data_IF_754879126130
#
_entry.id   IF_754879126130
#
_cell.length_a   1.000
_cell.length_b   1.000
_cell.length_c   1.000
_cell.angle_alpha   90.00
_cell.angle_beta   90.00
_cell.angle_gamma   90.00
#
_symmetry.space_group_name_H-M   'P 1'
#
loop_
_entity.id
_entity.type
_entity.pdbx_description
1 polymer ?
#
# COMPACT_ATOMS: atom_id res chain seq x y z
N UNK A 1 -17.65 19.09 8.91
CA UNK A 1 -17.19 18.32 9.18
C UNK A 1 -16.15 17.98 8.48
N UNK A 2 -15.06 18.61 8.71
CA UNK A 2 -13.68 18.53 7.46
C UNK A 2 -13.26 16.99 7.53
N UNK A 3 -13.22 15.97 6.11
CA UNK A 3 -12.90 15.05 5.56
C UNK A 3 -11.37 15.10 6.31
N UNK A 4 -11.63 14.03 7.39
CA UNK A 4 -9.74 13.67 8.01
C UNK A 4 -9.84 12.57 7.28
N UNK A 5 -10.92 11.86 6.07
CA UNK A 5 -10.48 10.61 5.60
C UNK A 5 -8.79 11.24 4.62
N UNK A 6 -9.26 12.13 3.99
CA UNK A 6 -8.06 12.72 3.00
C UNK A 6 -6.29 12.05 3.40
N UNK A 7 -6.19 11.27 4.76
CA UNK A 7 -4.71 10.77 4.80
C UNK A 7 -4.42 9.84 4.91
N UNK A 8 -5.76 9.12 5.50
CA UNK A 8 -5.10 7.60 5.50
C UNK A 8 -6.73 6.70 5.37
N UNK A 9 -7.24 6.91 4.25
CA UNK A 9 -8.46 5.91 3.71
C UNK A 9 -8.49 4.45 3.40
N UNK A 10 -6.95 3.93 3.67
CA UNK A 10 -6.63 2.84 3.13
C UNK A 10 -7.43 2.27 4.33
N UNK A 11 -7.85 0.65 4.15
CA UNK A 11 -7.75 -0.40 4.90
C UNK A 11 -6.75 -2.18 5.35
N UNK A 12 -6.14 -2.04 3.59
CA UNK A 12 -5.05 -2.96 3.75
C UNK A 12 -4.69 -2.78 2.32
N UNK A 13 -3.07 -3.76 2.50
CA UNK A 13 -2.63 -3.68 0.80
C UNK A 13 -2.88 -5.63 0.64
N UNK A 14 -4.13 -5.92 -0.67
CA UNK A 14 -4.02 -6.89 -0.84
C UNK A 14 -2.73 -7.84 -1.28
N UNK A 15 -2.11 -7.12 -2.52
CA UNK A 15 -1.08 -7.34 -3.43
C UNK A 15 -0.13 -6.77 -3.78
N UNK A 16 1.01 -7.40 -4.68
CA UNK A 16 1.53 -6.28 -5.25
C UNK A 16 1.98 -6.92 -6.50
N UNK A 17 2.74 -6.34 -7.46
CA UNK A 17 3.17 -6.50 -8.76
C UNK A 17 4.14 -5.71 -9.01
N UNK A 18 5.42 -6.46 -10.11
CA UNK A 18 6.66 -6.09 -10.02
C UNK A 18 7.77 -6.52 -8.70
N UNK A 19 8.60 -5.67 -8.86
CA UNK A 19 10.11 -5.68 -7.87
C UNK A 19 10.57 -4.31 -7.28
N UNK A 20 10.41 -4.53 -6.36
CA UNK A 20 11.38 -3.00 -5.61
C UNK A 20 10.77 -1.48 -5.79
N UNK A 21 11.12 -0.98 -6.98
CA UNK A 21 10.58 0.76 -6.51
C UNK A 21 9.79 0.70 -7.82
N UNK A 22 9.63 -0.18 -8.88
CA UNK A 22 8.71 -0.48 -10.00
C UNK A 22 7.14 -1.11 -9.40
N UNK A 23 7.33 -1.79 -8.07
CA UNK A 23 6.01 -2.54 -7.82
C UNK A 23 4.83 -1.64 -7.54
N UNK A 24 3.55 -2.61 -8.11
CA UNK A 24 2.79 -1.41 -7.83
C UNK A 24 1.78 -2.42 -7.25
N UNK A 25 0.44 -2.05 -6.52
CA UNK A 25 0.71 -2.18 -5.04
C UNK A 25 -1.36 -2.21 -4.82
N UNK A 26 -1.74 -3.50 -4.47
CA UNK A 26 -3.00 -3.44 -5.04
C UNK A 26 -3.91 -3.04 -3.13
N UNK A 27 -4.79 -1.84 -3.62
CA UNK A 27 -4.97 -1.28 -2.10
C UNK A 27 -6.54 -1.17 -2.09
N UNK A 28 -7.00 -2.00 -0.87
CA UNK A 28 -8.44 -1.89 -0.37
C UNK A 28 -8.56 -0.69 0.23
N UNK A 29 -9.70 0.19 0.05
CA UNK A 29 -10.23 1.12 0.55
C UNK A 29 -10.93 1.14 1.84
N UNK A 30 -10.98 2.33 2.94
CA UNK A 30 -12.03 1.80 3.38
C UNK A 30 -13.41 1.85 2.72
N UNK A 31 -13.69 2.95 1.87
CA UNK A 31 -15.14 2.44 1.02
C UNK A 31 -15.32 1.78 0.72
N UNK A 32 -14.62 0.24 0.53
CA UNK A 32 -14.42 -0.72 -0.27
C UNK A 32 -13.98 -1.10 -1.70
N UNK A 33 -13.20 0.18 -2.17
CA UNK A 33 -13.39 0.73 -3.68
C UNK A 33 -11.60 -0.15 -3.35
N UNK A 34 -10.87 -1.05 -4.99
CA UNK A 34 -10.02 -1.22 -5.12
C UNK A 34 -9.21 -0.30 -5.87
N UNK A 35 -7.95 0.39 -5.38
CA UNK A 35 -7.05 0.45 -6.94
C UNK A 35 -5.57 -0.45 -6.79
N UNK A 36 -4.90 0.41 -8.22
CA UNK A 36 -3.42 -0.24 -8.28
C UNK A 36 -3.03 1.26 -8.10
N UNK A 37 -1.87 1.40 -6.97
CA UNK A 37 -0.78 2.50 -7.20
C UNK A 37 0.37 1.71 -6.87
N UNK A 38 1.62 2.76 -7.52
CA UNK A 38 2.25 2.67 -7.58
C UNK A 38 3.78 3.06 -6.57
N UNK A 39 4.78 2.52 -5.77
CA UNK A 39 5.47 2.02 -4.44
C UNK A 39 5.58 3.82 -3.89
N UNK A 40 6.19 4.66 -5.15
CA UNK A 40 6.31 6.13 -4.89
C UNK A 40 5.20 7.10 -4.20
N UNK A 41 3.88 6.21 -4.19
CA UNK A 41 2.86 7.31 -4.34
C UNK A 41 2.72 6.45 -3.04
N UNK A 42 2.66 5.21 -2.79
CA UNK A 42 2.34 4.81 -0.72
C UNK A 42 3.35 4.40 -0.36
N UNK A 43 4.96 4.66 -0.41
CA UNK A 43 5.93 4.67 0.19
C UNK A 43 6.11 4.87 1.80
N UNK A 44 5.00 6.26 1.81
CA UNK A 44 5.09 6.84 3.32
C UNK A 44 3.55 6.13 3.95
N UNK A 45 2.77 5.33 3.56
CA UNK A 45 1.87 4.47 4.53
C UNK A 45 2.60 3.70 5.22
N UNK A 46 1.92 3.57 6.65
CA UNK A 46 1.78 2.53 7.78
C UNK A 46 1.89 0.82 7.03
N UNK A 47 0.55 0.93 6.33
CA UNK A 47 -0.24 -0.18 5.64
C UNK A 47 1.41 -1.07 4.42
N UNK A 48 1.90 -0.07 4.05
CA UNK A 48 3.11 -0.59 3.19
C UNK A 48 3.70 -1.41 4.08
N UNK A 49 4.03 -1.41 5.51
CA UNK A 49 4.95 -2.23 6.60
C UNK A 49 4.43 -3.07 6.85
N UNK A 50 3.44 -2.85 7.15
CA UNK A 50 2.35 -4.55 7.63
C UNK A 50 2.24 -5.34 6.17
N UNK A 51 2.32 -4.67 5.22
CA UNK A 51 2.37 -5.80 4.02
C UNK A 51 3.93 -6.42 3.78
N UNK A 52 4.93 -5.64 3.92
CA UNK A 52 5.99 -6.28 3.39
C UNK A 52 6.28 -7.48 4.65
N UNK A 53 5.79 -7.09 5.99
CA UNK A 53 6.09 -8.14 6.85
C UNK A 53 5.72 -9.33 6.08
N UNK A 54 4.00 -8.81 6.06
CA UNK A 54 3.31 -10.22 5.65
C UNK A 54 4.16 -10.92 4.97
N UNK A 55 4.84 -10.25 3.75
CA UNK A 55 5.21 -11.37 2.65
C UNK A 55 6.52 -11.67 3.25
N UNK A 56 7.00 -11.16 4.00
CA UNK A 56 8.65 -11.48 4.71
C UNK A 56 9.24 -10.94 3.98
N UNK A 57 9.18 -9.48 3.65
CA UNK A 57 10.27 -8.49 3.05
C UNK A 57 10.81 -7.59 3.89
N UNK A 58 12.13 -7.28 4.48
CA UNK A 58 12.41 -6.42 5.03
C UNK A 58 12.43 -4.90 4.82
N UNK A 59 12.42 -4.99 2.95
CA UNK A 59 12.50 -3.88 2.51
C UNK A 59 12.05 -3.96 1.10
N UNK A 60 11.57 -2.92 0.42
CA UNK A 60 10.83 -3.34 -0.81
C UNK A 60 11.96 -3.71 -1.92
N UNK A 61 12.96 -3.74 -1.77
CA UNK A 61 13.90 -4.29 -2.53
C UNK A 61 14.20 -5.83 -2.05
N UNK A 62 13.37 -6.22 -1.39
CA UNK A 62 13.09 -7.63 -1.22
C UNK A 62 12.22 -8.29 -1.59
N UNK A 63 10.93 -7.44 -2.52
CA UNK A 63 9.79 -7.81 -3.19
C UNK A 63 10.38 -8.34 -4.81
#
# INVERSE_FOLDING_TARGET
>A
MENEDGEWAIDHILSHRGSATDAVFEILWKSGDRTWMPYHQISDIPALTDYLDLVGAARITDL
#
